data_IF_941272079049
#
_entry.id   IF_941272079049
#
_cell.length_a   1.000
_cell.length_b   1.000
_cell.length_c   1.000
_cell.angle_alpha   90.00
_cell.angle_beta   90.00
_cell.angle_gamma   90.00
#
_symmetry.space_group_name_H-M   'P 1'
#
loop_
_entity.id
_entity.type
_entity.pdbx_description
1 polymer ?
#
# COMPACT_ATOMS: atom_id res chain seq x y z
N UNK A 1 15.62 10.99 -3.73
CA UNK A 1 17.30 11.13 -3.33
C UNK A 1 17.56 10.35 -2.03
N UNK A 2 18.91 10.85 -1.76
CA UNK A 2 19.08 9.92 -0.36
C UNK A 2 18.53 11.17 0.75
N UNK A 3 18.96 12.31 0.50
CA UNK A 3 18.22 13.37 1.23
C UNK A 3 17.08 13.00 1.65
N UNK A 4 16.04 12.84 1.24
CA UNK A 4 14.51 13.15 1.36
C UNK A 4 14.31 11.65 1.31
N UNK A 5 14.53 10.51 0.90
CA UNK A 5 14.27 9.20 -0.06
C UNK A 5 13.24 8.18 1.15
N UNK A 6 13.13 7.54 0.89
CA UNK A 6 12.69 5.74 1.73
C UNK A 6 14.30 5.33 1.50
N UNK A 7 14.46 4.56 2.59
CA UNK A 7 15.44 3.61 2.85
C UNK A 7 15.27 2.41 3.39
N UNK A 8 16.12 1.52 2.56
CA UNK A 8 15.92 -0.48 3.11
C UNK A 8 17.02 -0.77 3.03
N UNK A 9 16.56 -1.78 3.83
CA UNK A 9 17.92 -3.12 4.20
C UNK A 9 17.82 -3.74 3.31
N UNK A 10 18.25 -4.56 2.23
CA UNK A 10 18.26 -5.27 1.21
C UNK A 10 18.09 -6.79 1.99
N UNK A 11 16.79 -7.50 1.23
CA UNK A 11 17.04 -9.01 2.08
C UNK A 11 16.56 -9.33 3.49
N UNK A 12 16.30 -8.12 4.04
CA UNK A 12 15.70 -8.08 5.46
C UNK A 12 14.50 -8.75 5.47
N UNK A 13 13.47 -8.62 4.10
CA UNK A 13 12.46 -9.55 4.30
C UNK A 13 12.40 -11.20 4.26
N UNK A 14 13.89 -11.53 4.58
CA UNK A 14 14.12 -13.13 4.98
C UNK A 14 14.05 -12.95 6.27
N UNK A 15 14.31 -12.33 7.08
CA UNK A 15 15.02 -12.33 8.59
C UNK A 15 13.87 -12.57 9.67
N UNK A 16 12.60 -12.68 8.93
CA UNK A 16 11.37 -12.86 9.83
C UNK A 16 11.34 -11.41 10.82
N UNK A 17 10.66 -11.75 11.95
CA UNK A 17 9.89 -10.83 12.79
C UNK A 17 11.63 -9.75 13.29
N UNK A 18 12.10 -9.13 13.52
CA UNK A 18 13.39 -8.22 13.65
C UNK A 18 12.69 -7.16 14.42
N UNK A 19 13.35 -7.44 15.81
CA UNK A 19 13.25 -6.42 16.86
C UNK A 19 14.37 -5.00 16.64
N UNK A 20 13.54 -3.80 15.82
CA UNK A 20 14.71 -2.96 15.27
C UNK A 20 14.47 -1.86 16.30
N UNK A 21 13.78 -1.80 17.50
CA UNK A 21 14.46 -0.79 18.44
C UNK A 21 15.85 -1.55 19.43
N UNK A 22 15.63 -2.66 19.26
CA UNK A 22 17.19 -3.45 20.03
C UNK A 22 18.09 -2.63 18.76
N UNK A 23 18.13 -3.16 17.35
CA UNK A 23 18.70 -3.00 16.60
C UNK A 23 19.36 -1.56 16.24
N UNK A 24 18.79 -0.53 16.34
CA UNK A 24 19.02 0.92 16.53
C UNK A 24 19.45 1.11 17.96
N UNK A 25 19.00 0.71 18.88
CA UNK A 25 20.02 1.38 20.37
C UNK A 25 21.54 0.69 20.27
N UNK A 26 21.48 -0.42 19.61
CA UNK A 26 22.81 -1.48 19.60
C UNK A 26 23.75 -0.61 18.39
N UNK A 27 23.44 0.11 17.32
CA UNK A 27 24.10 0.95 16.95
C UNK A 27 23.91 2.47 17.38
N UNK A 28 23.66 2.80 18.07
CA UNK A 28 23.60 4.20 18.80
C UNK A 28 23.16 5.17 17.89
N UNK A 29 22.30 4.80 16.68
CA UNK A 29 21.99 5.78 15.91
C UNK A 29 20.54 4.86 15.31
N UNK A 30 19.40 6.05 14.80
CA UNK A 30 18.64 5.65 13.77
C UNK A 30 18.99 5.03 12.17
N UNK A 31 20.18 5.10 11.76
CA UNK A 31 20.70 4.90 10.63
C UNK A 31 21.66 3.58 10.90
N UNK A 32 20.37 2.08 10.48
CA UNK A 32 21.65 1.04 10.38
C UNK A 32 22.49 0.78 9.18
N UNK A 33 23.37 0.39 9.99
CA UNK A 33 24.60 0.00 9.18
C UNK A 33 24.31 -0.38 7.41
N UNK A 34 23.61 -1.23 7.28
CA UNK A 34 23.40 -1.77 5.90
C UNK A 34 21.85 -1.25 4.82
N UNK A 35 21.43 0.24 5.87
CA UNK A 35 20.31 0.76 5.12
C UNK A 35 21.61 1.41 3.86
N UNK A 36 20.37 0.96 2.21
CA UNK A 36 20.67 2.01 1.53
C UNK A 36 19.37 2.64 1.12
N UNK A 37 19.72 4.00 0.44
CA UNK A 37 18.87 5.14 0.26
C UNK A 37 18.32 4.11 -1.49
N UNK A 38 16.62 4.10 -1.31
CA UNK A 38 16.12 3.91 -2.52
C UNK A 38 15.78 5.79 -3.39
N UNK A 39 16.99 5.62 -4.20
CA UNK A 39 16.80 6.42 -5.50
C UNK A 39 15.71 6.96 -6.20
N UNK A 40 14.74 7.30 -6.35
CA UNK A 40 13.61 7.40 -7.51
C UNK A 40 14.02 8.59 -8.43
N UNK A 41 13.44 8.66 -9.24
CA UNK A 41 12.60 10.01 -10.31
C UNK A 41 11.07 9.65 -9.90
N UNK A 42 10.69 11.04 -10.35
CA UNK A 42 9.10 11.77 -10.29
C UNK A 42 8.79 10.37 -11.45
N UNK A 43 7.45 9.60 -11.00
CA UNK A 43 7.01 8.58 -11.90
C UNK A 43 7.21 7.17 -11.65
N UNK A 44 8.79 6.79 -11.23
CA UNK A 44 9.13 5.65 -10.67
C UNK A 44 8.72 5.07 -9.82
N UNK A 45 8.61 3.60 -10.23
CA UNK A 45 7.41 2.59 -9.16
C UNK A 45 8.14 1.53 -8.60
N UNK A 46 8.75 1.62 -7.58
CA UNK A 46 9.42 0.45 -6.66
C UNK A 46 8.37 -0.67 -5.93
N UNK A 47 8.59 -1.93 -6.62
CA UNK A 47 7.55 -3.02 -5.74
C UNK A 47 8.56 -3.54 -4.93
N UNK A 48 8.23 -3.73 -3.70
CA UNK A 48 8.48 -4.43 -2.38
C UNK A 48 8.04 -5.63 -1.98
N UNK A 49 8.62 -6.01 -1.24
CA UNK A 49 8.27 -7.17 -0.04
C UNK A 49 7.74 -6.50 0.77
N UNK A 50 6.39 -6.78 1.53
CA UNK A 50 5.79 -6.03 3.16
C UNK A 50 6.88 -6.24 4.20
N UNK A 51 7.50 -7.10 4.36
CA UNK A 51 8.36 -7.48 5.18
C UNK A 51 9.80 -6.82 5.27
N UNK A 52 10.05 -5.91 4.01
CA UNK A 52 11.62 -5.64 4.01
C UNK A 52 11.57 -4.07 4.96
N UNK A 53 12.32 -4.27 5.79
CA UNK A 53 12.95 -3.14 6.58
C UNK A 53 12.88 -1.97 5.95
N UNK A 54 12.30 -0.97 6.04
CA UNK A 54 12.22 -0.02 5.29
C UNK A 54 11.93 1.22 6.75
N UNK A 55 12.71 2.60 6.15
CA UNK A 55 12.15 3.95 6.64
C UNK A 55 12.17 5.13 6.38
N UNK A 56 12.03 6.09 6.72
CA UNK A 56 12.59 7.62 5.83
C UNK A 56 12.98 8.57 6.85
N UNK A 57 14.06 8.80 7.21
CA UNK A 57 14.64 10.03 8.28
C UNK A 57 14.35 11.29 7.58
N UNK A 58 14.76 12.91 8.77
CA UNK A 58 14.23 13.68 7.98
C UNK A 58 14.74 14.27 7.05
N UNK A 59 14.03 14.56 6.12
CA UNK A 59 14.24 15.52 4.80
C UNK A 59 15.39 16.69 5.21
N UNK A 60 16.67 16.63 4.78
CA UNK A 60 17.93 17.45 4.52
C UNK A 60 18.13 18.64 3.49
N UNK A 61 17.15 18.02 2.11
CA UNK A 61 17.04 18.55 1.38
C UNK A 61 15.83 19.78 1.35
N UNK A 62 15.97 20.54 0.13
CA UNK A 62 15.17 22.02 0.13
C UNK A 62 14.09 21.56 -0.75
N UNK A 63 13.73 20.17 -1.27
CA UNK A 63 12.84 19.55 -1.97
C UNK A 63 11.63 18.65 -1.40
N UNK A 64 10.52 19.18 -1.53
CA UNK A 64 9.55 17.93 -1.49
C UNK A 64 9.48 16.82 -2.03
N UNK A 65 9.28 15.70 -1.05
CA UNK A 65 8.89 14.46 -1.74
C UNK A 65 7.77 13.66 -1.33
N UNK A 66 6.77 13.24 -2.52
CA UNK A 66 5.61 12.81 -2.05
C UNK A 66 5.25 11.51 -2.76
N UNK A 67 5.23 10.22 -1.70
CA UNK A 67 5.26 8.50 -2.07
C UNK A 67 3.84 8.67 -1.61
N UNK A 68 3.22 7.94 -2.72
CA UNK A 68 1.86 7.00 -2.72
C UNK A 68 2.12 5.68 -2.61
N UNK A 69 1.70 4.84 -1.33
CA UNK A 69 2.32 3.41 -0.82
C UNK A 69 0.88 2.80 -0.77
N UNK A 70 1.11 1.37 -1.63
CA UNK A 70 -0.34 0.58 -2.04
C UNK A 70 -0.02 -0.93 -1.76
N UNK A 71 -0.89 -1.99 -0.73
CA UNK A 71 -0.94 -2.57 -0.02
C UNK A 71 -1.23 -3.68 -1.01
N UNK A 72 -0.64 -4.61 -1.65
CA UNK A 72 -1.26 -5.38 -2.36
C UNK A 72 -1.55 -7.05 -1.60
N UNK A 73 -2.42 -8.03 -1.16
CA UNK A 73 -2.67 -9.23 -0.91
C UNK A 73 -2.97 -10.21 -1.67
N UNK A 74 -2.19 -11.41 -1.83
CA UNK A 74 -3.05 -12.32 -2.42
C UNK A 74 -4.27 -13.13 -1.64
N UNK A 75 -5.61 -13.16 -2.21
CA UNK A 75 -6.92 -13.20 -0.88
C UNK A 75 -6.60 -14.83 -0.38
N UNK A 76 -5.79 -15.63 -0.68
CA UNK A 76 -5.78 -16.66 0.13
C UNK A 76 -4.69 -16.66 1.25
N UNK A 77 -3.79 -15.86 1.40
CA UNK A 77 -2.83 -15.08 2.53
C UNK A 77 -3.82 -14.57 3.25
N UNK A 78 -5.20 -13.44 3.62
CA UNK A 78 -5.61 -13.29 4.44
C UNK A 78 -7.18 -13.14 4.83
N UNK A 79 -7.56 -14.14 3.73
CA UNK A 79 -8.66 -14.37 4.00
C UNK A 79 -8.71 -15.76 5.09
N UNK A 80 -9.66 -15.26 6.20
CA UNK A 80 -10.41 -15.52 7.76
C UNK A 80 -9.32 -15.04 8.67
N UNK A 81 -8.15 -14.44 7.96
CA UNK A 81 -7.25 -13.90 9.25
C UNK A 81 -8.22 -12.44 9.42
N UNK A 82 -7.57 -12.11 10.90
CA UNK A 82 -7.95 -11.19 11.80
C UNK A 82 -7.26 -9.85 11.51
N UNK A 83 -7.23 -9.02 11.53
CA UNK A 83 -7.27 -7.40 11.03
C UNK A 83 -7.00 -6.87 11.63
N UNK A 84 -5.76 -6.00 12.29
CA UNK A 84 -6.03 -4.99 13.38
C UNK A 84 -6.50 -3.41 12.68
N UNK A 85 -7.41 -3.02 13.61
CA UNK A 85 -8.07 -1.89 12.41
C UNK A 85 -7.40 -0.49 13.37
N UNK A 86 -7.86 1.02 13.08
CA UNK A 86 -7.72 1.71 13.81
C UNK A 86 -8.27 1.73 15.25
N UNK A 87 -7.94 2.52 16.17
CA UNK A 87 -8.67 2.46 17.75
C UNK A 87 -8.74 0.79 18.28
N UNK A 88 -7.80 0.12 18.43
CA UNK A 88 -8.04 -1.43 18.63
C UNK A 88 -8.84 -1.89 18.61
N UNK A 89 -9.96 -2.11 17.33
CA UNK A 89 -10.69 -2.62 16.69
C UNK A 89 -10.10 -3.97 15.73
N UNK A 90 -10.69 -5.14 15.96
CA UNK A 90 -10.41 -5.75 14.72
C UNK A 90 -11.52 -6.11 13.75
N UNK A 91 -11.23 -6.59 12.84
CA UNK A 91 -11.82 -7.05 11.54
C UNK A 91 -11.52 -8.40 11.17
N UNK A 92 -12.18 -8.99 10.74
CA UNK A 92 -12.04 -10.76 10.26
C UNK A 92 -12.33 -10.28 8.39
N UNK A 93 -10.86 -11.25 7.91
CA UNK A 93 -11.27 -10.87 6.26
C UNK A 93 -11.79 -11.84 5.67
N UNK A 94 -13.32 -12.13 5.92
CA UNK A 94 -13.99 -12.66 5.63
C UNK A 94 -14.34 -12.49 3.57
N UNK A 95 -15.00 -13.01 3.21
CA UNK A 95 -15.34 -13.06 1.40
C UNK A 95 -16.09 -11.89 1.30
N UNK A 96 -16.78 -11.05 1.86
CA UNK A 96 -17.58 -9.97 1.72
C UNK A 96 -16.72 -8.89 1.61
N UNK A 97 -15.80 -8.62 3.25
CA UNK A 97 -14.84 -7.92 3.16
C UNK A 97 -13.75 -7.59 1.90
N UNK A 98 -13.43 -9.01 2.10
CA UNK A 98 -11.84 -9.15 1.05
C UNK A 98 -12.78 -8.68 -0.55
N UNK A 99 -13.77 -8.99 -0.98
CA UNK A 99 -14.30 -8.25 -2.02
C UNK A 99 -14.80 -7.33 -2.07
N UNK A 100 -15.37 -6.49 -1.13
CA UNK A 100 -15.51 -4.98 -0.66
C UNK A 100 -13.88 -4.30 -1.39
N UNK A 101 -13.17 -4.32 -0.45
CA UNK A 101 -11.78 -4.13 -0.56
C UNK A 101 -11.04 -3.86 -1.80
N UNK A 102 -11.18 -5.02 -2.92
CA UNK A 102 -10.96 -5.11 -3.94
C UNK A 102 -12.01 -4.53 -5.03
N UNK A 103 -12.81 -3.99 -4.29
CA UNK A 103 -14.18 -3.06 -5.63
C UNK A 103 -12.88 -1.54 -6.09
N UNK A 104 -11.80 -1.22 -5.02
CA UNK A 104 -11.24 0.22 -5.15
C UNK A 104 -10.29 -0.30 -6.65
N UNK A 105 -10.04 -1.73 -6.76
CA UNK A 105 -9.27 -1.98 -8.11
C UNK A 105 -9.69 -1.71 -9.34
N UNK A 106 -11.33 -2.79 -9.38
CA UNK A 106 -12.03 -2.25 -10.25
C UNK A 106 -12.70 -0.64 -10.93
N UNK A 107 -12.74 0.25 -9.50
CA UNK A 107 -12.82 1.60 -9.71
C UNK A 107 -11.55 2.28 -10.55
N UNK A 108 -10.44 1.92 -9.87
CA UNK A 108 -9.19 2.36 -10.84
C UNK A 108 -8.84 1.95 -12.18
N UNK A 109 -9.37 0.67 -12.65
CA UNK A 109 -9.23 0.43 -13.74
C UNK A 109 -10.52 1.46 -14.69
N UNK A 110 -11.33 1.26 -14.25
CA UNK A 110 -12.39 1.74 -14.96
C UNK A 110 -11.58 3.72 -15.02
N UNK A 111 -11.34 4.18 -13.82
CA UNK A 111 -10.92 5.78 -13.96
C UNK A 111 -9.73 5.77 -15.05
N UNK A 112 -8.86 4.77 -14.93
CA UNK A 112 -7.81 4.45 -16.00
C UNK A 112 -8.09 5.13 -17.17
N UNK A 113 -9.08 3.96 -17.77
CA UNK A 113 -9.53 3.91 -19.01
C UNK A 113 -10.32 4.92 -19.59
N UNK A 114 -10.74 5.50 -18.70
CA UNK A 114 -11.80 6.47 -19.31
C UNK A 114 -10.43 8.12 -19.54
N UNK A 115 -9.09 7.40 -18.57
CA UNK A 115 -7.97 8.75 -19.12
C UNK A 115 -7.17 8.05 -19.40
N UNK A 116 -7.03 7.19 -20.38
CA UNK A 116 -6.15 6.51 -21.60
C UNK A 116 -7.29 6.06 -22.56
N UNK A 117 -7.57 6.67 -22.94
CA UNK A 117 -9.03 5.93 -23.71
C UNK A 117 -8.29 5.17 -25.40
N UNK A 118 -6.71 5.07 -25.49
CA UNK A 118 -6.24 4.23 -26.38
C UNK A 118 -6.07 2.56 -25.75
N UNK A 119 -5.84 3.03 -24.49
CA UNK A 119 -5.63 1.34 -23.48
C UNK A 119 -6.37 0.53 -23.62
N UNK A 120 -6.04 -0.97 -23.90
CA UNK A 120 -6.94 -1.79 -23.52
C UNK A 120 -6.92 -1.76 -21.85
N UNK A 121 -8.26 -1.88 -21.36
CA UNK A 121 -8.74 -2.01 -19.90
C UNK A 121 -8.22 -3.54 -19.13
N UNK A 122 -7.75 -3.19 -18.13
CA UNK A 122 -7.32 -4.56 -17.33
C UNK A 122 -8.39 -5.67 -17.32
N UNK A 123 -8.35 -6.74 -17.05
CA UNK A 123 -9.54 -7.65 -17.06
C UNK A 123 -9.24 -8.37 -15.79
N UNK A 124 -9.80 -7.61 -14.58
CA UNK A 124 -9.91 -8.12 -13.43
C UNK A 124 -10.85 -9.12 -13.06
N UNK A 125 -10.20 -10.56 -13.00
CA UNK A 125 -11.31 -11.70 -12.71
C UNK A 125 -12.07 -11.77 -11.75
N UNK A 126 -12.15 -11.30 -10.40
CA UNK A 126 -12.95 -10.83 -9.91
C UNK A 126 -14.42 -10.38 -9.73
N UNK A 127 -14.23 -9.20 -11.01
CA UNK A 127 -14.80 -8.44 -11.18
C UNK A 127 -15.76 -8.69 -12.50
N UNK A 128 -15.68 -10.18 -13.14
CA UNK A 128 -16.37 -9.73 -14.38
C UNK A 128 -17.35 -9.97 -14.16
N UNK A 129 -18.31 -9.27 -15.45
CA UNK A 129 -19.69 -9.21 -15.50
C UNK A 129 -20.38 -8.18 -14.34
N UNK A 130 -19.28 -7.39 -13.25
CA UNK A 130 -19.83 -6.91 -12.58
C UNK A 130 -18.93 -4.98 -12.74
N UNK A 131 -18.35 -5.29 -13.78
CA UNK A 131 -17.46 -3.86 -13.80
C UNK A 131 -18.60 -2.84 -14.40
N UNK A 132 -19.51 -2.88 -14.62
CA UNK A 132 -20.82 -1.69 -14.56
C UNK A 132 -20.91 -1.22 -13.34
N UNK A 133 -21.45 -1.90 -12.27
CA UNK A 133 -21.47 -1.64 -11.46
C UNK A 133 -20.10 -0.96 -10.24
N UNK A 134 -19.32 -1.14 -10.72
CA UNK A 134 -17.85 -0.32 -10.02
C UNK A 134 -17.30 0.93 -11.00
N UNK A 135 -17.82 1.05 -12.03
CA UNK A 135 -17.10 2.69 -12.50
C UNK A 135 -17.61 3.50 -11.84
N UNK A 136 -16.18 4.77 -11.80
CA UNK A 136 -15.82 5.35 -10.92
C UNK A 136 -17.09 6.81 -11.29
N UNK A 137 -18.06 7.04 -10.26
CA UNK A 137 -18.98 7.91 -10.29
C UNK A 137 -19.00 8.59 -8.52
N UNK A 138 -19.99 9.42 -8.40
CA UNK A 138 -20.11 10.13 -6.99
C UNK A 138 -20.36 8.58 -6.64
N UNK A 139 -21.48 7.79 -6.79
CA UNK A 139 -22.09 6.98 -5.65
C UNK A 139 -20.62 5.69 -5.26
N UNK A 140 -20.01 5.33 -6.17
CA UNK A 140 -18.91 4.46 -6.17
C UNK A 140 -17.63 4.96 -5.78
N UNK A 141 -17.46 6.19 -5.57
CA UNK A 141 -16.17 7.03 -5.27
C UNK A 141 -16.69 7.04 -3.18
N UNK A 142 -17.76 7.48 -3.31
CA UNK A 142 -18.61 7.50 -1.66
C UNK A 142 -18.69 5.88 -1.20
N UNK A 143 -18.67 4.95 -1.91
CA UNK A 143 -19.18 3.88 -1.01
C UNK A 143 -18.18 2.70 -1.39
N UNK A 144 -16.98 3.25 -2.13
CA UNK A 144 -15.60 2.24 -2.38
C UNK A 144 -14.82 2.86 -1.57
N UNK A 145 -14.25 3.81 -2.30
CA UNK A 145 -12.67 4.92 -1.92
C UNK A 145 -13.40 5.42 -0.28
N UNK A 146 -14.10 6.43 0.07
CA UNK A 146 -14.87 7.03 0.90
C UNK A 146 -14.91 5.82 1.82
N UNK A 147 -15.64 4.93 2.08
CA UNK A 147 -15.91 3.93 3.12
C UNK A 147 -14.97 3.16 3.68
N UNK A 148 -14.15 3.30 2.42
CA UNK A 148 -13.20 1.73 2.48
C UNK A 148 -11.66 2.66 3.59
N UNK A 149 -11.63 3.87 3.59
CA UNK A 149 -10.65 4.87 4.28
C UNK A 149 -11.30 5.22 5.75
N UNK A 150 -12.97 5.38 5.93
CA UNK A 150 -13.53 5.82 7.43
C UNK A 150 -13.82 4.36 7.79
N UNK A 151 -14.33 3.72 7.20
CA UNK A 151 -14.05 2.41 8.12
C UNK A 151 -13.56 1.92 8.73
N UNK A 152 -12.11 1.68 8.12
CA UNK A 152 -11.04 0.79 8.59
C UNK A 152 -10.39 1.90 9.54
N UNK A 153 -10.14 3.43 9.42
CA UNK A 153 -8.92 3.84 9.46
C UNK A 153 -10.42 5.24 10.92
N UNK A 154 -11.26 4.73 11.11
CA UNK A 154 -12.15 5.81 11.75
C UNK A 154 -11.72 7.01 11.35
N UNK A 155 -11.77 7.57 10.68
CA UNK A 155 -11.65 8.94 9.96
C UNK A 155 -13.15 9.48 9.33
#
# INVERSE_FOLDING_TARGET
TPENGVWVIPGSHKLGKVDIKAKTAAAETTYLPDAVPMVCNPGDVVISNRQLLHGSFANTSDKQRISMTFGFHRRSSVLGQKGALSMGAEAVYDEKRVFDRSAVIQVGIDARSKHFTGETPFTYQPFVGLEGDHRLNDETFDRVIRDYNTRDLAI
#
